data_IF_198516787670
#
_entry.id   IF_198516787670
#
_cell.length_a   1.000
_cell.length_b   1.000
_cell.length_c   1.000
_cell.angle_alpha   90.00
_cell.angle_beta   90.00
_cell.angle_gamma   90.00
#
_symmetry.space_group_name_H-M   'P 1'
#
loop_
_entity.id
_entity.type
_entity.pdbx_description
1 polymer ?
#
# COMPACT_ATOMS: atom_id res chain seq x y z
N UNK A 1 -3.20 12.79 -23.80
CA UNK A 1 -3.38 10.88 -23.99
C UNK A 1 -4.07 10.27 -22.64
N UNK A 2 -4.91 9.44 -22.59
CA UNK A 2 -5.04 8.73 -21.22
C UNK A 2 -5.48 7.85 -21.60
N UNK A 3 -5.75 6.27 -20.63
CA UNK A 3 -6.31 5.53 -20.87
C UNK A 3 -6.75 4.81 -19.38
N UNK A 4 -7.39 3.34 -19.47
CA UNK A 4 -7.66 2.99 -18.10
C UNK A 4 -6.87 1.19 -18.56
N UNK A 5 -6.47 1.07 -17.72
CA UNK A 5 -6.06 -0.58 -16.97
C UNK A 5 -6.64 -1.28 -15.90
N UNK A 6 -7.00 -2.22 -15.88
CA UNK A 6 -8.44 -2.47 -15.36
C UNK A 6 -7.68 -3.87 -15.07
N UNK A 7 -6.22 -4.39 -14.95
CA UNK A 7 -5.59 -5.79 -14.06
C UNK A 7 -4.05 -5.03 -14.24
N UNK A 8 -3.79 -5.46 -12.92
CA UNK A 8 -2.63 -5.88 -12.83
C UNK A 8 -1.80 -6.85 -13.88
N UNK A 9 -0.36 -6.00 -14.28
CA UNK A 9 0.46 -7.05 -15.11
C UNK A 9 1.81 -7.22 -15.07
N UNK A 10 1.91 -6.84 -13.41
CA UNK A 10 3.11 -6.92 -12.28
C UNK A 10 2.59 -7.66 -11.10
N UNK A 11 3.46 -8.30 -10.25
CA UNK A 11 3.00 -8.66 -8.84
C UNK A 11 4.01 -9.08 -7.90
N UNK A 12 4.39 -8.36 -6.86
CA UNK A 12 5.71 -8.98 -6.40
C UNK A 12 5.16 -9.63 -4.81
N UNK A 13 6.07 -10.97 -5.09
CA UNK A 13 5.48 -11.70 -3.40
C UNK A 13 5.42 -10.86 -2.27
N UNK A 14 4.39 -11.08 -1.30
CA UNK A 14 4.49 -10.56 0.03
C UNK A 14 6.05 -10.57 0.74
N UNK A 15 6.23 -9.51 0.84
CA UNK A 15 7.82 -8.97 1.64
C UNK A 15 7.08 -8.92 3.31
N UNK A 16 7.96 -9.24 3.99
CA UNK A 16 7.86 -9.53 5.66
C UNK A 16 8.53 -9.16 6.61
N UNK A 17 8.87 -8.06 7.16
CA UNK A 17 9.74 -8.44 7.98
C UNK A 17 9.20 -8.05 9.51
N UNK A 18 9.83 -9.07 10.80
CA UNK A 18 8.74 -9.45 12.03
C UNK A 18 9.87 -9.71 12.74
N UNK A 19 9.58 -9.08 14.13
CA UNK A 19 10.14 -9.46 15.42
C UNK A 19 9.33 -9.84 16.55
N UNK A 20 9.54 -10.90 17.05
CA UNK A 20 9.12 -11.33 18.29
C UNK A 20 8.36 -12.53 17.94
N UNK A 21 7.70 -13.26 16.88
CA UNK A 21 7.07 -13.72 16.26
C UNK A 21 5.64 -13.51 16.27
N UNK A 22 5.28 -12.39 15.11
CA UNK A 22 3.97 -12.22 15.35
C UNK A 22 3.52 -13.19 14.42
N UNK A 23 1.97 -13.66 14.05
CA UNK A 23 1.14 -14.54 13.15
C UNK A 23 1.17 -13.10 12.08
N UNK A 24 2.10 -13.49 10.90
CA UNK A 24 1.87 -12.98 9.37
C UNK A 24 1.42 -13.80 8.42
N UNK A 25 0.06 -13.51 8.17
CA UNK A 25 -0.98 -14.64 6.67
C UNK A 25 -0.69 -13.45 5.83
N UNK A 26 0.25 -13.41 4.68
CA UNK A 26 -0.24 -12.63 3.44
C UNK A 26 -1.32 -13.47 2.80
N UNK A 27 -2.08 -13.44 2.16
CA UNK A 27 -3.30 -13.48 1.41
C UNK A 27 -3.94 -13.13 0.06
N UNK A 28 -2.36 -12.18 -0.49
CA UNK A 28 -2.80 -11.18 -1.78
C UNK A 28 -3.34 -12.43 -3.25
N UNK A 29 -3.65 -11.89 -3.51
CA UNK A 29 -4.28 -13.06 -5.05
C UNK A 29 -4.06 -11.55 -6.06
N UNK A 30 -2.70 -10.89 -6.33
CA UNK A 30 -2.32 -9.91 -6.99
C UNK A 30 -3.38 -10.14 -8.48
N UNK A 31 -2.65 -11.33 -8.79
CA UNK A 31 -3.00 -11.47 -10.48
C UNK A 31 -4.36 -11.63 -10.74
N UNK A 32 -5.80 -11.35 -9.55
CA UNK A 32 -6.54 -11.61 -9.45
C UNK A 32 -6.83 -9.60 -9.20
N UNK A 33 -6.23 -9.10 -8.59
CA UNK A 33 -6.71 -8.12 -8.46
C UNK A 33 -6.84 -7.69 -6.73
N UNK A 34 -5.99 -8.57 -6.44
CA UNK A 34 -6.12 -8.61 -4.58
C UNK A 34 -5.23 -8.61 -4.05
N UNK A 35 -5.11 -7.28 -3.12
CA UNK A 35 -4.20 -7.31 -1.88
C UNK A 35 -4.78 -7.42 -0.71
N UNK A 36 -4.18 -8.30 0.24
CA UNK A 36 -4.97 -8.66 1.32
C UNK A 36 -3.59 -9.42 2.24
N UNK A 37 -3.89 -8.77 3.53
CA UNK A 37 -3.25 -9.41 4.62
C UNK A 37 -4.13 -9.80 6.43
N UNK A 38 -3.28 -10.57 6.99
CA UNK A 38 -3.80 -10.67 8.38
C UNK A 38 -1.97 -10.41 9.12
N UNK A 39 -2.10 -9.71 9.93
CA UNK A 39 -0.80 -9.53 10.84
C UNK A 39 -2.05 -9.43 12.36
N UNK A 40 -1.17 -10.36 13.27
CA UNK A 40 -1.43 -10.48 14.93
C UNK A 40 -0.34 -10.66 15.50
N UNK A 41 -0.15 -9.49 16.40
CA UNK A 41 0.66 -9.60 17.78
C UNK A 41 0.51 -11.16 18.39
N UNK A 42 1.80 -11.34 19.34
CA UNK A 42 1.87 -12.59 20.57
C UNK A 42 2.01 -11.93 21.49
N UNK A 43 0.76 -11.64 22.61
CA UNK A 43 0.82 -11.10 23.59
C UNK A 43 1.88 -11.11 24.74
N UNK A 44 2.89 -12.05 24.87
CA UNK A 44 3.42 -12.22 25.67
C UNK A 44 5.01 -11.88 25.81
N UNK A 45 5.55 -11.07 24.25
CA UNK A 45 6.87 -10.64 24.49
C UNK A 45 6.33 -9.23 23.18
N UNK A 46 7.42 -8.63 23.31
CA UNK A 46 6.90 -7.15 22.13
C UNK A 46 7.33 -8.14 20.90
N UNK A 47 6.35 -7.62 19.90
CA UNK A 47 6.12 -8.10 18.67
C UNK A 47 5.75 -7.36 18.18
N UNK A 48 6.11 -7.10 16.49
CA UNK A 48 6.08 -5.91 15.33
C UNK A 48 6.07 -6.90 14.28
N UNK A 49 5.56 -6.08 13.30
CA UNK A 49 5.55 -6.85 11.80
C UNK A 49 4.84 -5.77 10.68
N UNK A 50 5.53 -5.96 9.62
CA UNK A 50 5.40 -4.98 8.48
C UNK A 50 5.14 -5.92 7.42
N UNK A 51 4.10 -5.81 6.81
CA UNK A 51 3.57 -6.64 5.37
C UNK A 51 3.27 -5.80 4.61
N UNK A 52 4.16 -6.13 3.13
CA UNK A 52 3.86 -4.95 1.95
C UNK A 52 3.58 -6.30 0.88
N UNK A 53 2.23 -5.61 0.15
CA UNK A 53 2.54 -6.58 -1.15
C UNK A 53 1.76 -5.60 -2.37
N UNK A 54 2.13 -5.97 -3.22
CA UNK A 54 2.38 -5.07 -4.13
C UNK A 54 1.45 -5.40 -5.95
N UNK A 55 1.03 -4.26 -6.97
CA UNK A 55 0.79 -5.06 -7.55
C UNK A 55 0.73 -3.68 -8.22
N UNK A 56 0.91 -4.26 -9.97
CA UNK A 56 1.65 -2.82 -10.74
C UNK A 56 1.27 -3.00 -12.23
N UNK A 57 1.47 -1.96 -12.87
CA UNK A 57 0.99 -1.92 -14.47
C UNK A 57 1.93 -0.87 -15.01
N UNK A 58 2.47 -1.30 -16.36
CA UNK A 58 2.76 -0.78 -17.09
C UNK A 58 2.68 0.68 -18.12
N UNK A 59 3.19 2.46 -18.31
CA UNK A 59 2.56 2.72 -19.27
C UNK A 59 3.20 3.30 -19.96
N UNK A 60 3.40 3.27 -21.57
CA UNK A 60 4.77 3.59 -22.02
C UNK A 60 4.32 5.14 -22.33
N UNK A 61 4.92 6.00 -22.44
CA UNK A 61 5.26 7.14 -23.02
C UNK A 61 5.40 7.37 -24.84
N UNK A 62 4.88 8.41 -25.16
CA UNK A 62 4.60 7.78 -26.74
C UNK A 62 5.87 8.72 -27.17
N UNK A 63 6.29 7.81 -28.13
CA UNK A 63 7.93 8.81 -28.46
C UNK A 63 7.61 9.73 -29.45
N UNK A 64 6.02 10.16 -29.59
CA UNK A 64 6.15 11.62 -30.72
C UNK A 64 5.76 12.81 -29.63
N UNK A 65 5.78 12.48 -28.42
CA UNK A 65 5.68 13.64 -27.21
C UNK A 65 6.51 14.73 -27.79
N UNK A 66 5.82 15.99 -27.38
CA UNK A 66 6.72 17.48 -27.29
C UNK A 66 6.50 18.32 -26.17
N UNK A 67 7.84 18.65 -25.84
CA UNK A 67 7.71 19.46 -24.59
C UNK A 67 7.85 18.60 -23.08
N UNK A 68 7.24 19.51 -22.12
CA UNK A 68 7.47 18.91 -21.02
C UNK A 68 5.91 18.34 -20.95
N UNK A 69 5.72 17.47 -20.01
CA UNK A 69 4.65 16.44 -19.79
C UNK A 69 5.11 16.12 -18.89
N UNK A 70 3.25 15.40 -18.09
CA UNK A 70 3.23 14.61 -16.64
C UNK A 70 2.49 13.43 -17.20
N UNK A 71 2.59 12.77 -16.41
CA UNK A 71 2.00 11.50 -15.83
C UNK A 71 0.93 11.78 -14.80
N UNK A 72 -0.01 11.56 -15.04
CA UNK A 72 -1.13 12.02 -14.09
C UNK A 72 -1.68 9.82 -13.68
N UNK A 73 -1.69 9.45 -12.85
CA UNK A 73 -2.26 8.38 -11.95
C UNK A 73 -3.37 8.22 -11.19
N UNK A 74 -4.37 7.61 -11.07
CA UNK A 74 -5.32 7.65 -10.39
C UNK A 74 -6.14 6.36 -9.93
N UNK A 75 -5.80 5.44 -8.99
CA UNK A 75 -6.31 4.15 -8.67
C UNK A 75 -7.63 4.20 -7.85
N UNK A 76 -8.52 3.36 -8.99
CA UNK A 76 -9.89 2.82 -8.14
C UNK A 76 -9.93 1.47 -7.45
N UNK A 77 -10.28 1.54 -6.31
CA UNK A 77 -10.13 0.42 -5.73
C UNK A 77 -11.32 0.08 -4.12
N UNK A 78 -11.80 -0.95 -4.47
CA UNK A 78 -12.53 -1.44 -3.27
C UNK A 78 -11.76 -1.49 -2.09
N UNK A 79 -12.23 -1.18 -0.67
CA UNK A 79 -11.05 -1.79 0.74
C UNK A 79 -12.10 -1.81 1.69
N UNK A 80 -11.69 -3.03 2.15
CA UNK A 80 -12.15 -3.37 4.15
C UNK A 80 -10.94 -3.68 4.99
N UNK A 81 -11.36 -3.18 5.99
CA UNK A 81 -10.00 -3.31 7.19
C UNK A 81 -10.40 -3.71 8.45
N UNK A 82 -10.19 -4.35 9.25
CA UNK A 82 -10.30 -4.39 10.70
C UNK A 82 -9.16 -4.30 11.43
N UNK A 83 -8.68 -3.32 12.48
CA UNK A 83 -7.85 -2.99 13.15
C UNK A 83 -8.09 -3.33 14.69
N UNK A 84 -7.42 -3.77 15.52
CA UNK A 84 -7.59 -4.06 17.30
C UNK A 84 -6.25 -3.95 17.58
N UNK A 85 -6.48 -2.61 18.28
CA UNK A 85 -5.08 -2.85 19.42
C UNK A 85 -5.76 -2.41 21.08
N UNK A 86 -4.76 -3.36 21.97
CA UNK A 86 -5.23 -3.14 23.20
C UNK A 86 -4.08 -3.69 24.21
N UNK A 87 -3.88 -2.47 24.96
CA UNK A 87 -3.03 -3.11 26.23
C UNK A 87 -3.39 -2.76 27.69
N UNK A 88 -2.77 -2.93 28.73
CA UNK A 88 -2.72 -3.03 30.02
C UNK A 88 -1.62 -2.46 30.62
N UNK A 89 -1.19 -0.96 30.64
CA UNK A 89 0.29 -0.84 31.03
C UNK A 89 1.19 -0.37 30.13
N UNK A 90 0.80 -0.87 28.48
CA UNK A 90 1.71 -1.12 27.12
C UNK A 90 0.88 -0.46 25.93
N UNK A 91 1.61 -0.08 25.09
CA UNK A 91 1.24 0.45 23.86
C UNK A 91 0.93 -1.14 22.95
N UNK A 92 -0.26 -0.52 22.32
CA UNK A 92 -0.17 -1.38 20.79
C UNK A 92 -0.76 -0.83 19.91
N UNK A 93 0.03 -0.46 18.60
CA UNK A 93 -0.44 -0.25 17.18
C UNK A 93 -0.61 -0.76 16.47
N UNK A 94 -1.78 -0.50 15.30
CA UNK A 94 -1.82 -1.20 14.34
C UNK A 94 -2.34 -0.31 12.95
N UNK A 95 -2.05 -0.58 11.36
CA UNK A 95 -2.46 -0.05 10.67
C UNK A 95 -2.32 -0.54 9.46
N UNK A 96 -2.70 0.26 8.38
CA UNK A 96 -3.02 -0.30 6.72
C UNK A 96 -2.78 0.77 5.99
N UNK A 97 -2.04 0.91 4.97
CA UNK A 97 -2.49 2.22 4.32
C UNK A 97 -1.49 1.59 2.40
N UNK A 98 -2.44 2.31 1.86
CA UNK A 98 -1.54 2.23 0.12
C UNK A 98 -0.60 3.22 -0.05
N UNK A 99 0.40 3.08 -1.21
CA UNK A 99 1.34 3.71 -1.17
C UNK A 99 1.04 3.40 -3.01
N UNK A 100 1.09 4.78 -3.69
CA UNK A 100 1.09 5.24 -5.02
C UNK A 100 2.87 5.51 -5.41
N UNK A 101 3.82 4.36 -5.99
CA UNK A 101 4.97 4.35 -6.58
C UNK A 101 5.03 4.20 -7.75
N UNK A 102 5.85 5.08 -8.47
CA UNK A 102 6.38 4.66 -9.76
C UNK A 102 7.79 4.71 -9.88
N UNK A 103 7.87 3.48 -10.82
CA UNK A 103 9.51 3.40 -11.53
C UNK A 103 9.40 4.24 -13.01
N UNK A 104 10.60 4.53 -13.18
CA UNK A 104 10.58 4.82 -14.43
C UNK A 104 11.61 4.18 -15.42
N UNK A 105 11.91 3.83 -16.58
CA UNK A 105 12.79 3.01 -17.17
C UNK A 105 13.24 3.56 -18.50
N UNK A 106 14.35 4.03 -18.89
CA UNK A 106 14.92 4.39 -20.41
C UNK A 106 14.31 3.52 -21.54
N UNK A 107 14.45 3.97 -22.26
CA UNK A 107 14.92 3.20 -23.90
C UNK A 107 15.00 1.80 -24.14
N UNK A 108 15.99 1.55 -23.43
CA UNK A 108 16.69 0.31 -23.17
C UNK A 108 16.43 -0.78 -22.35
N UNK A 109 15.25 -0.23 -21.39
CA UNK A 109 15.05 -1.05 -19.94
C UNK A 109 15.26 -0.65 -19.11
N UNK A 110 16.49 0.15 -18.82
CA UNK A 110 17.40 -0.06 -17.14
C UNK A 110 16.69 1.21 -16.44
N UNK A 111 16.66 0.71 -14.75
CA UNK A 111 15.99 1.60 -14.29
C UNK A 111 16.68 2.96 -14.11
N UNK A 112 15.47 3.88 -14.08
CA UNK A 112 16.26 5.20 -14.28
C UNK A 112 16.41 5.81 -12.69
N UNK A 113 14.55 5.87 -11.91
CA UNK A 113 14.68 6.24 -10.35
C UNK A 113 13.15 5.54 -10.03
N UNK A 114 13.00 5.67 -9.32
CA UNK A 114 11.83 5.36 -8.39
C UNK A 114 11.19 6.78 -7.84
N UNK A 115 9.90 6.83 -7.44
CA UNK A 115 9.08 8.23 -7.55
C UNK A 115 7.96 7.68 -6.55
N UNK A 116 7.78 8.18 -5.65
CA UNK A 116 6.72 8.14 -4.29
C UNK A 116 5.85 9.35 -4.65
N UNK A 117 4.62 9.13 -5.15
CA UNK A 117 3.18 9.81 -5.45
C UNK A 117 2.53 10.34 -4.14
N UNK A 118 2.48 9.11 -3.55
CA UNK A 118 2.02 9.59 -2.08
C UNK A 118 1.11 8.20 -1.51
N UNK A 119 0.35 8.33 -0.35
CA UNK A 119 0.00 6.93 0.27
C UNK A 119 -1.40 7.75 0.56
N UNK A 120 -2.69 6.42 0.81
CA UNK A 120 -3.48 6.91 1.03
C UNK A 120 -4.09 5.99 2.50
N UNK A 121 -4.11 6.46 3.60
CA UNK A 121 -4.52 5.65 4.88
C UNK A 121 -5.81 5.29 5.11
N UNK A 122 -5.57 3.80 4.70
CA UNK A 122 -6.69 2.70 5.08
C UNK A 122 -7.50 3.26 6.16
N UNK A 123 -6.42 3.12 7.45
CA UNK A 123 -6.76 3.46 8.77
C UNK A 123 -5.44 3.18 9.94
N UNK A 124 -5.43 3.94 11.05
CA UNK A 124 -3.84 4.11 11.56
C UNK A 124 -5.07 3.31 13.13
N UNK A 125 -4.85 2.90 14.15
CA UNK A 125 -4.95 2.71 15.91
C UNK A 125 -3.91 2.40 16.58
N UNK A 126 -3.52 3.30 17.62
CA UNK A 126 -2.78 3.17 18.75
C UNK A 126 -4.03 2.84 19.81
N UNK A 127 -3.36 2.00 20.80
CA UNK A 127 -4.13 1.87 21.91
C UNK A 127 -3.14 1.91 23.05
N UNK A 128 -3.67 2.18 23.77
CA UNK A 128 -2.80 3.08 25.36
C UNK A 128 -4.24 3.02 26.34
N UNK A 129 -4.15 1.96 27.51
CA UNK A 129 -4.79 1.75 28.50
C UNK A 129 -5.85 1.24 28.14
N UNK A 130 -6.75 1.19 27.33
CA UNK A 130 -8.00 0.61 26.63
C UNK A 130 -8.10 0.12 25.04
N UNK A 131 -8.23 -1.24 25.28
CA UNK A 131 -8.45 -2.31 24.59
C UNK A 131 -10.32 -1.32 23.47
N UNK A 132 -9.20 -1.35 22.06
CA UNK A 132 -10.55 -1.25 21.31
C UNK A 132 -10.31 -1.42 19.59
N UNK A 133 -11.19 -1.90 18.79
CA UNK A 133 -11.32 -2.58 17.41
C UNK A 133 -11.80 -1.24 16.45
N UNK A 134 -11.78 -1.42 15.32
CA UNK A 134 -12.35 -0.31 14.39
C UNK A 134 -12.41 -1.44 13.31
N UNK A 135 -13.52 -0.96 12.33
CA UNK A 135 -13.36 -1.88 11.13
C UNK A 135 -13.67 -0.87 10.11
N UNK A 136 -13.15 -0.35 9.04
CA UNK A 136 -12.96 0.50 8.23
C UNK A 136 -13.51 -0.18 6.52
N UNK A 137 -14.72 0.37 5.49
CA UNK A 137 -14.78 -0.13 4.13
C UNK A 137 -15.26 0.63 3.55
N UNK A 138 -14.64 1.31 2.48
CA UNK A 138 -15.60 1.83 1.57
C UNK A 138 -15.51 1.10 -0.67
N UNK A 139 -16.40 1.42 -0.96
CA UNK A 139 -16.86 1.09 -2.18
C UNK A 139 -15.93 1.80 -3.27
N UNK A 140 -15.69 1.49 -4.34
CA UNK A 140 -15.35 2.66 -5.65
C UNK A 140 -14.38 3.69 -4.99
N UNK A 141 -13.74 3.58 -4.83
CA UNK A 141 -12.57 5.00 -3.98
C UNK A 141 -12.07 5.13 -5.02
N UNK A 142 -12.05 6.39 -5.95
CA UNK A 142 -11.49 6.64 -6.80
C UNK A 142 -10.09 7.99 -5.37
N UNK A 143 -8.71 7.24 -6.06
CA UNK A 143 -7.55 8.15 -5.41
C UNK A 143 -7.01 9.30 -6.25
N UNK A 144 -7.79 10.43 -6.13
CA UNK A 144 -7.08 11.81 -6.80
C UNK A 144 -5.82 12.02 -5.96
N UNK A 145 -4.73 11.35 -6.81
CA UNK A 145 -3.28 11.85 -5.88
C UNK A 145 -3.28 13.75 -5.75
N UNK A 146 -2.82 14.06 -4.72
CA UNK A 146 -2.53 15.49 -4.00
C UNK A 146 -1.27 15.84 -5.19
N UNK A 147 -1.85 17.11 -5.18
CA UNK A 147 -0.82 17.97 -6.38
C UNK A 147 0.60 18.24 -6.48
N UNK A 148 1.29 16.80 -5.49
CA UNK A 148 2.59 17.35 -5.09
C UNK A 148 3.02 16.09 -5.86
N UNK A 149 2.33 15.02 -6.49
CA UNK A 149 3.46 13.82 -7.04
C UNK A 149 3.24 13.83 -8.47
N UNK A 150 3.51 14.97 -9.64
CA UNK A 150 3.47 14.72 -10.41
C UNK A 150 4.51 14.05 -11.27
N UNK A 151 4.68 12.92 -12.12
CA UNK A 151 5.80 12.46 -12.48
C UNK A 151 6.56 12.99 -13.86
N UNK A 152 6.98 13.67 -13.86
CA UNK A 152 7.65 14.71 -15.28
C UNK A 152 8.18 12.88 -15.71
N UNK A 153 7.42 12.96 -17.40
CA UNK A 153 7.53 12.17 -18.36
C UNK A 153 8.54 12.82 -19.77
N UNK A 154 9.29 11.77 -19.99
CA UNK A 154 10.08 11.61 -21.20
C UNK A 154 9.68 11.01 -22.24
N UNK A 155 9.64 11.22 -23.43
CA UNK A 155 9.85 10.57 -24.26
C UNK A 155 10.05 9.15 -24.82
N UNK A 156 9.37 8.02 -24.55
CA UNK A 156 9.51 6.97 -25.29
C UNK A 156 9.85 6.05 -23.94
N UNK A 157 9.71 6.72 -22.60
CA UNK A 157 10.32 5.98 -21.35
C UNK A 157 9.20 5.43 -20.92
N UNK A 158 9.14 4.02 -20.18
CA UNK A 158 8.26 3.39 -19.46
C UNK A 158 7.98 3.59 -18.31
N UNK A 159 7.08 3.34 -17.50
CA UNK A 159 6.15 4.25 -16.41
C UNK A 159 5.87 2.98 -15.89
N UNK A 160 6.72 2.11 -14.97
CA UNK A 160 5.74 1.52 -13.88
C UNK A 160 4.71 1.84 -12.54
N UNK A 161 3.48 1.84 -12.81
CA UNK A 161 2.98 2.49 -11.97
C UNK A 161 2.84 0.90 -10.73
N UNK A 162 3.06 0.96 -9.65
CA UNK A 162 3.40 -0.14 -8.13
C UNK A 162 1.92 0.29 -7.44
N UNK A 163 0.45 -0.20 -7.00
CA UNK A 163 -0.13 0.12 -5.92
C UNK A 163 0.27 -1.12 -4.69
N UNK A 164 0.62 -0.44 -3.64
CA UNK A 164 1.68 -1.21 -2.68
C UNK A 164 0.38 -0.95 -1.53
N UNK A 165 0.03 -2.25 -0.88
CA UNK A 165 -0.60 -2.93 0.47
C UNK A 165 0.41 -2.54 1.31
N UNK A 166 0.57 -1.96 2.32
CA UNK A 166 1.19 -1.92 3.73
C UNK A 166 0.33 -2.46 4.81
N UNK A 167 0.55 -2.98 5.69
CA UNK A 167 0.16 -3.24 7.09
C UNK A 167 1.19 -3.40 8.11
N UNK A 168 1.31 -3.07 8.94
CA UNK A 168 1.92 -3.09 10.38
C UNK A 168 0.80 -3.44 11.19
N UNK A 169 1.76 -4.10 12.40
CA UNK A 169 1.19 -4.00 14.08
C UNK A 169 2.60 -3.89 14.81
N UNK A 170 2.65 -3.33 15.87
CA UNK A 170 3.37 -3.65 17.16
C UNK A 170 2.56 -3.57 18.64
N UNK A 171 3.13 -4.88 19.55
CA UNK A 171 2.73 -4.70 20.45
C UNK A 171 3.83 -4.75 21.60
N UNK A 172 4.03 -4.16 22.07
CA UNK A 172 4.93 -3.72 23.51
C UNK A 172 4.37 -4.42 24.97
N UNK A 173 4.96 -5.81 24.32
CA UNK A 173 4.47 -6.57 25.98
C UNK A 173 5.64 -6.96 26.94
N UNK A 174 5.47 -6.15 28.03
CA UNK A 174 6.49 -6.01 29.22
C UNK A 174 6.17 -6.55 30.01
N UNK A 175 6.02 -8.24 30.74
CA UNK A 175 6.19 -7.99 32.35
C UNK A 175 4.69 -8.78 33.21
N UNK A 176 4.82 -9.04 34.08
CA UNK A 176 3.97 -9.88 35.04
C UNK A 176 2.63 -9.21 35.23
N UNK A 177 2.40 -8.24 35.00
CA UNK A 177 1.09 -7.60 35.27
C UNK A 177 0.62 -6.62 33.94
N UNK A 178 0.54 -7.20 32.70
CA UNK A 178 0.14 -6.56 31.61
C UNK A 178 0.37 -7.16 30.49
N UNK A 179 -0.25 -6.90 29.44
CA UNK A 179 -0.38 -7.56 27.95
C UNK A 179 -0.48 -6.92 27.12
N UNK A 180 -0.09 -6.20 26.14
CA UNK A 180 -0.84 -5.67 24.68
C UNK A 180 -0.43 -6.67 23.46
N UNK A 181 -1.89 -6.30 22.48
CA UNK A 181 -2.01 -7.32 21.50
C UNK A 181 -2.43 -6.12 20.19
N UNK A 182 -2.30 -6.21 19.58
CA UNK A 182 -2.44 -6.09 17.58
C UNK A 182 -2.83 -6.49 17.01
N UNK A 183 -3.98 -6.26 16.13
CA UNK A 183 -4.17 -7.08 15.15
C UNK A 183 -4.27 -5.95 13.76
N UNK A 184 -4.05 -6.23 12.99
CA UNK A 184 -4.22 -5.82 11.31
C UNK A 184 -4.56 -6.47 10.38
N UNK A 185 -5.85 -5.89 9.40
CA UNK A 185 -6.54 -7.04 8.70
C UNK A 185 -6.74 -5.94 7.81
N UNK A 186 -6.36 -6.39 6.17
CA UNK A 186 -6.65 -5.45 5.39
C UNK A 186 -7.01 -5.88 3.71
N UNK A 187 -8.15 -5.66 3.12
CA UNK A 187 -8.32 -6.20 1.79
C UNK A 187 -8.56 -5.27 0.96
N UNK A 188 -7.26 -4.80 -0.37
CA UNK A 188 -8.08 -4.22 -1.29
C UNK A 188 -8.30 -4.91 -2.28
N UNK A 189 -9.70 -4.32 -3.26
CA UNK A 189 -9.63 -4.96 -4.40
C UNK A 189 -9.12 -4.12 -5.66
N UNK A 190 -8.27 -3.56 -5.75
CA UNK A 190 -8.15 -3.01 -7.56
C UNK A 190 -9.41 -2.95 -8.20
N UNK A 191 -10.01 -2.06 -8.92
CA UNK A 191 -10.69 -1.70 -9.75
C UNK A 191 -9.87 -1.24 -11.34
N UNK A 192 -9.29 -0.58 -11.49
CA UNK A 192 -8.23 0.21 -12.51
C UNK A 192 -7.29 1.29 -11.73
N UNK A 193 -6.59 1.35 -12.75
CA UNK A 193 -5.73 3.12 -13.06
C UNK A 193 -6.36 3.81 -13.84
N UNK A 194 -6.86 4.91 -13.60
CA UNK A 194 -7.13 5.79 -14.42
C UNK A 194 -5.90 6.88 -14.87
N UNK A 195 -5.10 7.02 -16.25
CA UNK A 195 -3.96 7.72 -16.37
C UNK A 195 -4.01 8.42 -17.31
N UNK A 196 -3.49 9.53 -17.09
CA UNK A 196 -3.33 10.69 -18.68
C UNK A 196 -2.04 11.07 -18.62
N UNK A 197 -1.39 11.57 -20.11
CA UNK A 197 -0.15 11.76 -19.97
C UNK A 197 -0.57 13.08 -20.34
N UNK A 198 -0.49 14.69 -19.91
CA UNK A 198 -1.05 15.78 -20.34
C UNK A 198 0.34 16.41 -20.35
N UNK A 199 0.57 18.15 -20.88
CA UNK A 199 1.57 19.03 -21.70
C UNK A 199 1.51 19.41 -19.51
N UNK A 200 2.98 19.72 -19.08
CA UNK A 200 3.51 20.68 -18.33
C UNK A 200 2.86 21.72 -17.59
#
# INVERSE_FOLDING_TARGET
MGGIIRAFQWAFDPSVEQIGGPTVVPRSNQWSGVLDFFLQSNHDHGSAAHLLTSGGADIVAPATLRGANRLNVAPTFNYSAFFYAGGVFHSALTGAYLELYVEEFDTAGNFVRGIDIGHFEIGYWDGWWLSGSRTWGAGGNSWVIPQNGTVAVTQGFLYRVWLDLHGDIRADGWGVFGGSGAISQAQVRFVQFDWSIDPA
#
